data_IF_223962204471
#
_entry.id   IF_223962204471
#
_cell.length_a   1.000
_cell.length_b   1.000
_cell.length_c   1.000
_cell.angle_alpha   90.00
_cell.angle_beta   90.00
_cell.angle_gamma   90.00
#
_symmetry.space_group_name_H-M   'P 1'
#
loop_
_entity.id
_entity.type
_entity.pdbx_description
1 polymer ?
#
# COMPACT_ATOMS: atom_id res chain seq x y z
N UNK A 1 -5.31 -33.05 -18.53
CA UNK A 1 -5.58 -31.45 -19.65
C UNK A 1 -6.02 -30.25 -18.89
N UNK A 2 -7.05 -30.49 -17.98
CA UNK A 2 -7.13 -29.41 -17.18
C UNK A 2 -6.41 -28.41 -16.51
N UNK A 3 -5.47 -29.15 -15.60
CA UNK A 3 -4.67 -28.58 -14.54
C UNK A 3 -3.58 -27.72 -15.48
N UNK A 4 -2.91 -28.06 -16.50
CA UNK A 4 -2.40 -26.91 -17.32
C UNK A 4 -2.84 -25.68 -17.49
N UNK A 5 -4.64 -25.74 -17.88
CA UNK A 5 -5.11 -24.40 -18.03
C UNK A 5 -5.69 -23.74 -16.81
N UNK A 6 -6.06 -24.57 -15.51
CA UNK A 6 -6.35 -23.39 -14.24
C UNK A 6 -4.99 -22.75 -14.23
N UNK A 7 -3.82 -23.86 -14.12
CA UNK A 7 -2.45 -22.62 -13.94
C UNK A 7 -2.48 -21.26 -14.79
N UNK A 8 -2.59 -21.69 -16.40
CA UNK A 8 -1.82 -20.35 -16.65
C UNK A 8 -3.21 -19.38 -16.39
N UNK A 9 -4.68 -19.40 -16.08
CA UNK A 9 -5.73 -19.21 -15.66
C UNK A 9 -5.47 -17.96 -14.38
N UNK A 10 -4.37 -18.86 -13.36
CA UNK A 10 -4.63 -18.15 -12.19
C UNK A 10 -3.13 -17.54 -12.64
N UNK A 11 -2.38 -17.64 -13.65
CA UNK A 11 -1.16 -16.79 -13.87
C UNK A 11 -1.24 -15.85 -14.80
N UNK A 12 -2.12 -15.57 -15.81
CA UNK A 12 -3.09 -14.74 -16.41
C UNK A 12 -4.03 -13.70 -15.64
N UNK A 13 -4.10 -14.28 -14.55
CA UNK A 13 -5.53 -13.21 -13.02
C UNK A 13 -4.08 -12.46 -12.52
N UNK A 14 -2.86 -13.30 -11.93
CA UNK A 14 -1.92 -12.30 -11.50
C UNK A 14 -0.90 -11.99 -12.33
N UNK A 15 -0.96 -11.95 -13.05
CA UNK A 15 -0.40 -10.81 -14.46
C UNK A 15 -1.01 -9.74 -14.44
N UNK A 16 -2.84 -9.57 -14.52
CA UNK A 16 -3.25 -8.65 -14.65
C UNK A 16 -3.22 -7.81 -13.08
N UNK A 17 -2.63 -8.17 -11.98
CA UNK A 17 -2.60 -7.64 -10.61
C UNK A 17 -1.27 -6.61 -10.75
N UNK A 18 -1.37 -5.32 -10.07
CA UNK A 18 -0.13 -4.61 -10.25
C UNK A 18 0.92 -4.77 -9.70
N UNK A 19 2.34 -4.63 -9.60
CA UNK A 19 3.05 -4.77 -9.11
C UNK A 19 3.02 -4.10 -7.44
N UNK A 20 3.53 -4.40 -6.34
CA UNK A 20 3.47 -4.35 -5.14
C UNK A 20 4.42 -3.72 -4.60
N UNK A 21 4.19 -2.10 -4.39
CA UNK A 21 5.55 -1.21 -4.08
C UNK A 21 5.53 -2.16 -2.54
N UNK A 22 7.20 -1.93 -1.90
CA UNK A 22 7.54 -2.18 -0.82
C UNK A 22 8.18 -1.03 -0.02
N UNK A 23 7.90 -1.66 1.60
CA UNK A 23 8.08 -0.33 2.43
C UNK A 23 9.52 -0.15 2.83
N UNK A 24 10.10 -1.05 2.08
CA UNK A 24 11.84 -0.43 1.84
C UNK A 24 12.17 0.02 0.57
N UNK A 25 13.10 0.69 0.52
CA UNK A 25 14.18 0.89 -0.66
C UNK A 25 15.33 0.48 -0.57
N UNK A 26 15.96 0.25 -1.98
CA UNK A 26 16.97 -0.18 -1.80
C UNK A 26 18.14 0.49 -2.72
N UNK A 27 18.88 1.26 -2.33
CA UNK A 27 19.97 2.51 -2.58
C UNK A 27 18.75 4.11 -3.28
N UNK A 28 18.00 4.15 -2.44
CA UNK A 28 17.29 5.02 -2.28
C UNK A 28 16.21 4.96 -3.39
N UNK A 29 16.28 3.89 -3.93
CA UNK A 29 15.37 3.37 -5.00
C UNK A 29 14.03 2.62 -4.69
N UNK A 30 12.93 3.00 -5.15
CA UNK A 30 11.72 2.36 -4.65
C UNK A 30 12.15 1.03 -5.25
N UNK A 31 11.48 -0.07 -4.46
CA UNK A 31 11.52 -1.58 -4.94
C UNK A 31 9.86 -1.90 -5.17
N UNK A 32 9.09 -2.72 -5.92
CA UNK A 32 8.65 -3.47 -6.01
C UNK A 32 7.95 -4.78 -6.45
N UNK A 33 7.45 -5.42 -5.95
CA UNK A 33 7.34 -7.15 -5.52
C UNK A 33 6.26 -7.36 -7.21
N UNK A 34 6.54 -8.25 -7.56
CA UNK A 34 5.81 -8.92 -8.40
C UNK A 34 4.82 -10.02 -7.96
N UNK A 35 3.83 -10.18 -8.51
CA UNK A 35 2.34 -10.62 -7.78
C UNK A 35 2.30 -12.25 -8.49
N UNK A 36 3.48 -12.53 -8.94
CA UNK A 36 3.41 -13.97 -9.50
C UNK A 36 3.20 -15.21 -7.94
N UNK A 37 3.39 -14.59 -7.32
CA UNK A 37 3.37 -15.38 -5.98
C UNK A 37 1.73 -15.24 -5.18
N UNK A 38 0.97 -14.61 -5.61
CA UNK A 38 -0.17 -13.61 -4.88
C UNK A 38 -0.14 -13.20 -3.30
N UNK A 39 -1.17 -12.72 -3.10
CA UNK A 39 -0.96 -11.90 -2.06
C UNK A 39 -0.54 -12.48 -0.30
N UNK A 40 -0.48 -14.37 -0.47
CA UNK A 40 0.06 -14.48 0.59
C UNK A 40 1.35 -15.07 0.37
N UNK A 41 2.16 -14.45 -0.66
CA UNK A 41 3.43 -15.05 -1.03
C UNK A 41 4.39 -14.95 0.44
N UNK A 42 5.59 -15.63 0.62
CA UNK A 42 6.74 -14.93 1.84
C UNK A 42 6.96 -13.49 2.06
N UNK A 43 6.87 -12.77 0.55
CA UNK A 43 7.82 -11.25 0.46
C UNK A 43 6.53 -10.52 0.69
N UNK A 44 4.83 -11.20 0.48
CA UNK A 44 3.73 -10.08 0.67
C UNK A 44 3.86 -9.71 2.04
N UNK A 45 4.26 -10.96 3.12
CA UNK A 45 3.93 -11.65 4.47
C UNK A 45 4.81 -10.43 5.31
N UNK A 46 6.44 -10.46 4.53
CA UNK A 46 7.33 -9.89 4.78
C UNK A 46 7.27 -8.45 4.90
N UNK A 47 6.42 -8.43 3.55
CA UNK A 47 5.73 -6.42 3.32
C UNK A 47 5.22 -6.20 4.71
N UNK A 48 3.99 -6.77 4.98
CA UNK A 48 2.56 -6.60 5.84
C UNK A 48 3.82 -6.41 7.20
N UNK A 49 4.58 -7.34 7.47
CA UNK A 49 4.91 -7.39 9.02
C UNK A 49 6.37 -6.09 9.54
N UNK A 50 6.73 -5.71 7.84
CA UNK A 50 7.73 -4.54 8.06
C UNK A 50 6.97 -3.12 7.85
N UNK A 51 5.68 -3.21 7.14
CA UNK A 51 4.57 -1.85 7.41
C UNK A 51 4.36 -2.19 8.75
N UNK A 52 4.01 -2.67 9.69
CA UNK A 52 3.23 -2.58 11.07
C UNK A 52 4.68 -2.63 12.02
N UNK A 53 5.98 -2.94 11.86
CA UNK A 53 6.85 -2.29 12.40
C UNK A 53 7.41 -0.89 12.10
N UNK A 54 7.59 -0.08 10.97
CA UNK A 54 7.35 0.87 10.77
C UNK A 54 6.87 1.78 11.55
N UNK A 55 5.10 1.82 11.18
CA UNK A 55 4.39 2.18 11.65
C UNK A 55 4.28 2.16 13.16
N UNK A 56 4.44 1.54 14.35
CA UNK A 56 5.31 0.95 15.17
C UNK A 56 6.31 1.85 15.73
N UNK A 57 7.25 2.01 15.16
CA UNK A 57 8.23 3.04 15.23
C UNK A 57 8.18 4.45 15.06
N UNK A 58 7.24 4.57 14.13
CA UNK A 58 6.42 5.95 14.56
C UNK A 58 5.85 6.35 15.54
N UNK A 59 4.83 5.03 16.11
CA UNK A 59 4.05 5.76 17.57
C UNK A 59 5.12 5.59 18.65
N UNK A 60 6.21 5.05 18.27
CA UNK A 60 7.34 5.24 19.90
C UNK A 60 7.66 6.67 19.91
N UNK A 61 8.37 7.10 18.78
CA UNK A 61 8.69 8.21 17.73
C UNK A 61 7.98 9.81 18.40
N UNK A 62 6.80 9.99 17.79
CA UNK A 62 5.56 10.30 18.40
C UNK A 62 5.37 10.26 19.43
N UNK A 63 5.30 9.45 20.65
CA UNK A 63 5.21 9.44 22.21
C UNK A 63 6.67 10.08 22.48
N UNK A 64 7.72 10.11 22.19
CA UNK A 64 9.14 10.84 22.21
C UNK A 64 9.05 12.21 22.10
N UNK A 65 8.87 12.35 20.77
CA UNK A 65 8.78 13.93 20.22
C UNK A 65 7.74 14.83 21.21
N UNK A 66 6.51 14.21 21.80
CA UNK A 66 5.14 14.96 22.42
C UNK A 66 6.06 15.13 24.18
N UNK A 67 6.74 14.74 24.61
CA UNK A 67 7.67 15.09 26.12
C UNK A 67 8.53 16.00 25.37
N UNK A 68 9.37 16.36 24.55
CA UNK A 68 10.08 16.93 23.83
C UNK A 68 9.55 18.39 23.21
N UNK A 69 8.33 18.46 22.98
CA UNK A 69 7.86 19.45 22.08
C UNK A 69 6.75 20.11 23.78
N UNK A 70 6.62 19.66 24.63
CA UNK A 70 5.87 20.02 25.61
C UNK A 70 6.54 20.71 26.87
N UNK A 71 7.76 20.86 26.49
CA UNK A 71 8.59 21.25 27.46
C UNK A 71 9.33 22.48 26.63
N UNK A 72 8.28 23.76 26.62
CA UNK A 72 9.06 25.04 26.34
C UNK A 72 10.35 25.42 26.37
N UNK A 73 11.15 24.81 27.49
CA UNK A 73 12.74 24.85 27.89
C UNK A 73 13.61 23.99 26.94
N UNK A 74 12.65 22.96 26.35
CA UNK A 74 13.86 21.92 25.42
C UNK A 74 14.44 22.80 24.90
N UNK A 75 15.98 21.69 24.86
CA UNK A 75 17.03 23.00 24.40
C UNK A 75 16.89 22.12 22.38
N UNK A 76 17.46 23.59 21.57
CA UNK A 76 17.29 23.79 20.13
C UNK A 76 17.71 22.58 19.27
N UNK A 77 18.65 21.48 20.01
CA UNK A 77 19.24 20.84 19.57
C UNK A 77 18.63 19.39 19.18
N UNK A 78 17.35 19.45 20.59
CA UNK A 78 17.14 18.20 20.90
C UNK A 78 15.30 18.38 20.04
N UNK A 79 14.96 19.24 19.96
CA UNK A 79 13.80 20.02 18.71
C UNK A 79 13.95 19.59 17.81
N UNK A 80 15.24 19.60 17.35
CA UNK A 80 15.73 19.85 15.59
C UNK A 80 16.14 18.18 15.60
N UNK A 81 16.54 17.24 16.73
CA UNK A 81 16.37 15.70 16.49
C UNK A 81 15.17 15.26 16.46
N UNK A 82 14.33 15.77 16.85
CA UNK A 82 12.68 15.42 17.20
C UNK A 82 12.64 15.40 15.87
N UNK A 83 12.23 16.84 14.94
CA UNK A 83 11.81 16.96 13.97
C UNK A 83 12.52 16.25 12.87
N UNK A 84 13.71 15.85 12.70
CA UNK A 84 14.39 14.58 11.96
C UNK A 84 13.25 13.89 11.63
N UNK A 85 13.59 12.99 13.21
CA UNK A 85 12.94 11.56 13.38
C UNK A 85 11.83 11.91 13.06
N UNK A 86 10.66 12.44 13.29
CA UNK A 86 9.35 12.62 12.85
C UNK A 86 9.25 12.82 11.24
N UNK A 87 10.38 13.40 11.10
CA UNK A 87 10.15 13.06 9.31
C UNK A 87 10.44 11.92 8.92
N UNK A 88 11.38 11.61 9.14
CA UNK A 88 11.52 10.19 8.89
C UNK A 88 10.46 9.07 8.55
N UNK A 89 9.47 8.65 10.18
CA UNK A 89 8.72 8.73 10.10
C UNK A 89 7.01 9.23 9.18
N UNK A 90 6.91 9.95 9.21
CA UNK A 90 6.35 10.31 8.29
C UNK A 90 6.34 10.13 6.91
N UNK A 91 7.26 9.82 6.20
CA UNK A 91 7.78 9.22 4.61
C UNK A 91 7.70 7.71 5.10
N UNK A 92 8.05 7.40 5.56
CA UNK A 92 7.50 6.02 6.05
C UNK A 92 6.15 5.32 6.21
N UNK A 93 5.47 6.17 6.91
CA UNK A 93 4.03 6.32 6.69
C UNK A 93 3.30 6.59 5.68
N UNK A 94 3.66 7.35 4.93
CA UNK A 94 3.25 7.85 3.26
C UNK A 94 3.41 6.97 2.37
N UNK A 95 4.92 5.92 2.50
CA UNK A 95 5.02 5.08 1.75
C UNK A 95 4.58 3.70 2.02
N UNK A 96 3.95 3.81 3.54
CA UNK A 96 2.80 2.43 3.54
C UNK A 96 1.55 2.68 3.08
N UNK A 97 1.16 3.77 3.50
CA UNK A 97 -0.37 4.55 2.74
C UNK A 97 -0.67 4.26 1.36
N UNK A 98 0.64 4.88 0.46
CA UNK A 98 0.50 4.24 -1.53
C UNK A 98 1.06 2.68 -1.69
N UNK A 99 1.23 2.04 -0.67
CA UNK A 99 1.83 0.68 -0.83
C UNK A 99 0.59 -0.03 -0.54
N UNK A 100 -0.39 0.71 0.40
CA UNK A 100 -1.86 0.10 0.88
C UNK A 100 -3.23 0.32 -0.50
N UNK A 101 -2.79 1.29 -0.87
CA UNK A 101 -3.38 2.13 -1.76
C UNK A 101 -3.46 1.68 -2.54
N UNK A 102 -2.59 1.26 -3.76
CA UNK A 102 -2.26 0.05 -4.68
C UNK A 102 -3.06 -0.74 -4.92
N UNK A 103 -3.32 -1.19 -3.45
CA UNK A 103 -3.77 -2.74 -3.78
C UNK A 103 -5.37 -2.53 -3.73
N UNK A 104 -5.67 -1.73 -3.44
CA UNK A 104 -7.22 -1.10 -3.23
C UNK A 104 -7.78 -1.31 -5.00
N UNK A 105 -8.91 -2.62 -5.19
CA UNK A 105 -9.07 -2.42 -6.09
C UNK A 105 -10.15 -1.40 -6.96
N UNK A 106 -9.99 -0.63 -8.26
CA UNK A 106 -10.54 0.58 -8.54
C UNK A 106 -12.47 -0.07 -8.29
N UNK A 107 -13.02 0.62 -7.95
CA UNK A 107 -14.78 0.01 -8.12
C UNK A 107 -15.23 0.37 -9.81
N UNK A 108 -15.27 -0.54 -10.56
CA UNK A 108 -15.68 -0.61 -11.59
C UNK A 108 -16.76 0.21 -11.62
N UNK A 109 -16.74 1.64 -11.99
CA UNK A 109 -18.33 2.37 -11.67
C UNK A 109 -18.38 2.95 -13.02
N UNK A 110 -18.38 1.68 -13.60
CA UNK A 110 -18.74 1.93 -15.23
C UNK A 110 -19.88 0.72 -15.65
N UNK A 111 -21.03 0.70 -14.28
CA UNK A 111 -22.10 0.03 -15.08
C UNK A 111 -23.88 0.59 -14.63
N UNK A 112 -23.30 1.76 -15.09
CA UNK A 112 -24.69 2.73 -15.59
C UNK A 112 -24.83 3.74 -16.89
N UNK A 113 -24.11 2.80 -18.03
CA UNK A 113 -25.59 3.10 -19.14
C UNK A 113 -25.41 2.14 -20.32
N UNK A 114 -25.86 1.20 -20.31
CA UNK A 114 -26.44 0.18 -21.22
C UNK A 114 -27.26 -1.02 -20.56
N UNK A 115 -28.74 0.10 -20.09
CA UNK A 115 -29.54 -1.14 -20.14
C UNK A 115 -30.24 -1.51 -21.39
N UNK A 116 -30.95 -2.71 -21.92
CA UNK A 116 -31.37 -3.11 -22.92
C UNK A 116 -32.34 -1.83 -23.63
N UNK A 117 -31.76 -1.01 -24.68
CA UNK A 117 -32.53 -0.21 -25.70
C UNK A 117 -33.73 -1.92 -26.19
N UNK A 118 -34.73 -1.63 -25.90
CA UNK A 118 -35.34 -2.89 -26.12
C UNK A 118 -36.42 -1.61 -27.37
N UNK A 119 -36.33 -2.85 -28.88
CA UNK A 119 -36.82 -1.56 -30.01
C UNK A 119 -38.47 -1.44 -29.34
N UNK A 120 -38.76 -0.37 -30.10
CA UNK A 120 -40.10 0.31 -29.96
C UNK A 120 -41.57 -0.51 -30.63
N UNK A 121 -41.06 -1.71 -30.94
CA UNK A 121 -41.72 -2.70 -31.91
C UNK A 121 -42.05 -4.03 -31.28
N UNK A 122 -41.91 -3.85 -30.23
CA UNK A 122 -42.56 -5.08 -28.88
C UNK A 122 -43.87 -5.14 -28.08
N UNK A 123 -44.53 -3.74 -28.49
CA UNK A 123 -45.77 -3.25 -27.82
C UNK A 123 -46.51 -3.21 -29.08
N UNK A 124 -46.49 -4.29 -30.23
CA UNK A 124 -47.52 -4.94 -30.95
C UNK A 124 -49.20 -5.59 -30.60
#
# INVERSE_FOLDING_TARGET
MGDRRRRQDLADAAAALPPRLLPWARDGKSCYLSTDGGPNSVLSRLADEMEAVQLGMGVNVLESADRVLSDPKSPHSEVRYTALRLSECLRDALRVAESRGDRIPESDDEDHENGPTLPAEAFG
#
